data_IF_817581058542
#
_entry.id   IF_817581058542
#
_cell.length_a   1.000
_cell.length_b   1.000
_cell.length_c   1.000
_cell.angle_alpha   90.00
_cell.angle_beta   90.00
_cell.angle_gamma   90.00
#
_symmetry.space_group_name_H-M   'P 1'
#
loop_
_entity.id
_entity.type
_entity.pdbx_description
1 polymer ?
#
# COMPACT_ATOMS: atom_id res chain seq x y z
N UNK A 1 11.73 -14.23 31.11
CA UNK A 1 11.38 -13.30 29.31
C UNK A 1 10.23 -14.03 28.72
N UNK A 2 9.77 -13.08 28.10
CA UNK A 2 8.43 -13.10 27.14
C UNK A 2 8.70 -14.04 25.50
N UNK A 3 7.71 -14.88 25.41
CA UNK A 3 7.69 -15.20 24.16
C UNK A 3 8.05 -14.76 22.70
N UNK A 4 7.87 -13.09 22.77
CA UNK A 4 7.89 -12.17 22.08
C UNK A 4 9.94 -11.82 21.86
N UNK A 5 10.54 -12.21 23.40
CA UNK A 5 11.72 -11.98 23.64
C UNK A 5 12.57 -13.10 22.98
N UNK A 6 12.26 -14.08 23.48
CA UNK A 6 12.65 -15.20 22.63
C UNK A 6 12.41 -16.08 21.18
N UNK A 7 11.07 -15.18 20.45
CA UNK A 7 10.73 -15.63 19.41
C UNK A 7 10.38 -17.02 19.36
N UNK A 8 9.89 -17.59 20.08
CA UNK A 8 9.42 -18.95 20.50
C UNK A 8 9.26 -19.76 19.13
N UNK A 9 8.53 -18.71 18.40
CA UNK A 9 7.68 -19.28 17.25
C UNK A 9 8.96 -19.43 16.10
N UNK A 10 9.76 -19.42 15.64
CA UNK A 10 10.99 -19.24 14.83
C UNK A 10 11.41 -20.97 14.93
N UNK A 11 11.16 -21.37 15.95
CA UNK A 11 11.51 -22.80 15.88
C UNK A 11 10.67 -23.70 15.17
N UNK A 12 9.45 -23.06 14.84
CA UNK A 12 8.25 -23.94 13.92
C UNK A 12 8.55 -23.62 12.21
N UNK A 13 9.56 -22.51 11.95
CA UNK A 13 9.94 -21.97 10.62
C UNK A 13 10.54 -23.18 10.03
N UNK A 14 9.91 -23.55 9.14
CA UNK A 14 10.84 -24.64 7.78
C UNK A 14 11.87 -23.90 7.57
N UNK A 15 12.84 -24.69 7.33
CA UNK A 15 14.67 -24.23 6.92
C UNK A 15 14.33 -23.57 5.84
N UNK A 16 13.44 -23.16 4.84
CA UNK A 16 13.49 -22.38 3.72
C UNK A 16 12.89 -20.94 4.28
N UNK A 17 12.15 -21.09 5.38
CA UNK A 17 11.47 -19.62 5.95
C UNK A 17 12.66 -18.75 6.34
N UNK A 18 13.08 -17.51 6.23
CA UNK A 18 13.93 -16.57 6.56
C UNK A 18 13.27 -16.51 7.87
N UNK A 19 13.79 -16.29 9.21
CA UNK A 19 13.42 -15.69 10.01
C UNK A 19 13.55 -14.01 10.12
N UNK A 20 13.81 -13.23 9.57
CA UNK A 20 13.81 -11.56 8.95
C UNK A 20 14.00 -11.53 7.63
N UNK A 21 13.31 -10.69 7.01
CA UNK A 21 13.41 -10.03 5.74
C UNK A 21 14.14 -8.81 5.54
N UNK A 22 14.81 -8.38 4.37
CA UNK A 22 15.30 -7.22 4.21
C UNK A 22 14.27 -6.60 3.48
N UNK A 23 14.11 -5.76 3.80
CA UNK A 23 13.26 -4.58 3.37
C UNK A 23 13.63 -3.31 2.29
N UNK A 24 14.59 -3.39 3.07
CA UNK A 24 14.98 -1.96 2.60
C UNK A 24 14.58 -0.92 2.69
N UNK A 25 14.98 0.34 2.01
CA UNK A 25 14.26 1.56 1.88
C UNK A 25 13.12 2.02 1.20
N UNK A 26 12.93 0.86 0.35
CA UNK A 26 11.25 0.85 -0.38
C UNK A 26 10.28 0.63 0.69
N UNK A 27 9.65 2.33 0.57
CA UNK A 27 8.29 2.50 0.83
C UNK A 27 7.12 2.04 0.01
N UNK A 28 5.72 2.57 0.47
CA UNK A 28 4.25 2.02 -0.38
C UNK A 28 4.16 2.57 -1.28
N UNK A 29 4.84 4.12 -1.41
CA UNK A 29 4.53 4.80 -2.64
C UNK A 29 5.55 4.54 -3.43
N UNK A 30 7.09 3.76 -3.49
CA UNK A 30 7.78 3.42 -4.32
C UNK A 30 7.15 2.09 -4.98
N UNK A 31 6.85 1.16 -4.34
CA UNK A 31 5.66 0.17 -4.79
C UNK A 31 4.93 0.23 -5.78
N UNK A 32 4.07 1.45 -5.34
CA UNK A 32 2.88 2.04 -6.04
C UNK A 32 3.40 2.31 -7.64
N UNK A 33 4.40 3.31 -7.58
CA UNK A 33 5.02 4.17 -9.27
C UNK A 33 5.63 3.18 -9.66
N UNK A 34 6.37 1.95 -8.79
CA UNK A 34 7.02 1.15 -9.64
C UNK A 34 6.13 0.02 -10.53
N UNK A 35 4.46 -0.35 -9.67
CA UNK A 35 3.80 -1.05 -10.10
C UNK A 35 2.83 -0.34 -11.66
N UNK A 36 2.68 0.94 -11.34
CA UNK A 36 1.90 2.13 -12.31
C UNK A 36 2.95 2.02 -13.54
N UNK A 37 4.27 1.69 -13.53
CA UNK A 37 5.18 2.12 -14.62
C UNK A 37 5.36 0.85 -15.56
N UNK A 38 4.87 -0.40 -14.91
CA UNK A 38 4.85 -1.49 -15.38
C UNK A 38 3.55 -2.36 -15.98
N UNK A 39 2.34 -1.97 -15.30
CA UNK A 39 1.04 -2.37 -15.16
C UNK A 39 -0.42 -1.41 -15.49
N UNK A 40 0.68 -0.43 -16.07
CA UNK A 40 -0.78 1.41 -16.32
C UNK A 40 -1.64 0.57 -16.93
N UNK A 41 -1.53 -0.13 -18.08
CA UNK A 41 -2.79 -0.55 -18.86
C UNK A 41 -3.87 -1.66 -17.89
N UNK A 42 -3.32 -2.32 -17.07
CA UNK A 42 -3.64 -3.84 -16.11
C UNK A 42 -4.66 -3.21 -14.94
N UNK A 43 -5.63 -3.92 -15.27
CA UNK A 43 -7.31 -4.02 -14.08
C UNK A 43 -6.64 -3.78 -12.85
N UNK A 44 -7.24 -2.42 -12.45
CA UNK A 44 -6.25 -1.90 -10.76
C UNK A 44 -7.58 -2.52 -9.81
N UNK A 45 -9.07 -2.47 -10.40
CA UNK A 45 -10.08 -2.19 -9.45
C UNK A 45 -11.26 -2.99 -10.29
N UNK A 46 -11.61 -3.78 -9.63
CA UNK A 46 -13.12 -4.65 -9.92
C UNK A 46 -14.57 -4.31 -8.25
N UNK A 47 -15.24 -3.25 -9.33
CA UNK A 47 -16.29 -2.87 -8.35
C UNK A 47 -17.27 -2.83 -9.67
N UNK A 48 -18.35 -3.76 -8.50
CA UNK A 48 -20.11 -3.78 -8.84
C UNK A 48 -20.07 -3.32 -10.46
N UNK A 49 -19.17 -4.94 -11.09
CA UNK A 49 -19.10 -4.42 -12.88
C UNK A 49 -18.62 -3.61 -13.19
N UNK A 50 -17.97 -2.29 -12.83
CA UNK A 50 -16.59 -1.40 -13.55
C UNK A 50 -15.37 -2.46 -12.86
N UNK A 51 -14.42 -2.09 -13.70
CA UNK A 51 -12.98 -2.66 -13.64
C UNK A 51 -12.58 -0.84 -14.23
N UNK A 52 -11.20 -0.67 -13.31
CA UNK A 52 -10.83 0.59 -13.41
C UNK A 52 -9.12 -0.07 -13.65
N UNK A 53 -8.28 0.57 -14.69
CA UNK A 53 -7.00 0.67 -14.58
C UNK A 53 -5.45 1.11 -13.90
N UNK A 54 -4.56 0.68 -13.54
CA UNK A 54 -3.65 1.79 -12.98
C UNK A 54 -3.74 2.72 -13.21
N UNK A 55 -3.49 3.12 -14.53
CA UNK A 55 -3.60 4.41 -15.43
C UNK A 55 -4.79 5.26 -14.57
N UNK A 56 -5.57 4.47 -14.91
CA UNK A 56 -7.49 5.11 -14.43
C UNK A 56 -7.49 5.71 -12.83
N UNK A 57 -6.85 4.96 -11.94
CA UNK A 57 -6.72 4.67 -10.45
C UNK A 57 -5.66 6.22 -10.70
N UNK A 58 -4.44 6.05 -10.99
CA UNK A 58 -3.59 7.43 -10.61
C UNK A 58 -3.96 8.36 -11.19
N UNK A 59 -4.87 9.00 -12.19
CA UNK A 59 -5.45 9.99 -11.91
C UNK A 59 -6.55 10.38 -10.91
N UNK A 60 -7.40 9.32 -10.57
CA UNK A 60 -8.35 9.88 -9.21
C UNK A 60 -7.47 9.87 -7.81
N UNK A 61 -6.00 9.65 -7.42
CA UNK A 61 -5.29 9.30 -6.77
C UNK A 61 -4.42 10.86 -6.48
N UNK A 62 -4.00 10.99 -7.70
CA UNK A 62 -3.12 12.38 -8.06
C UNK A 62 -4.04 13.86 -7.89
N UNK A 63 -4.94 13.64 -8.36
CA UNK A 63 -6.63 14.47 -7.95
C UNK A 63 -6.72 14.94 -6.97
N UNK A 64 -6.92 13.30 -5.98
CA UNK A 64 -7.30 13.38 -4.80
C UNK A 64 -6.12 14.37 -3.96
N UNK A 65 -5.21 14.11 -4.12
CA UNK A 65 -3.69 14.36 -3.34
C UNK A 65 -3.70 15.89 -3.93
N UNK A 66 -3.95 16.49 -5.14
CA UNK A 66 -3.96 18.01 -5.27
C UNK A 66 -4.86 18.37 -4.44
N UNK A 67 -6.39 17.61 -4.14
CA UNK A 67 -7.27 18.11 -3.59
C UNK A 67 -7.19 18.94 -2.36
N UNK A 68 -6.89 17.40 -1.72
CA UNK A 68 -5.98 17.73 0.00
C UNK A 68 -4.99 18.71 0.35
N UNK A 69 -4.26 18.95 -0.76
CA UNK A 69 -3.08 19.55 -0.34
C UNK A 69 -3.75 21.49 -0.25
N UNK A 70 -4.51 21.32 -1.75
CA UNK A 70 -5.25 22.49 -1.77
C UNK A 70 -6.41 23.13 -0.36
N UNK A 71 -6.78 21.87 -0.29
CA UNK A 71 -7.38 21.99 1.09
C UNK A 71 -6.90 22.22 2.69
N UNK A 72 -5.44 22.13 2.43
CA UNK A 72 -4.23 22.59 3.54
C UNK A 72 -3.73 21.83 4.32
N UNK A 73 -3.81 20.44 3.72
CA UNK A 73 -3.72 19.07 4.27
C UNK A 73 -1.57 19.29 4.33
N UNK A 74 -0.92 19.29 5.32
CA UNK A 74 0.66 18.96 5.00
C UNK A 74 1.26 17.98 5.31
N UNK A 75 2.34 17.89 5.22
CA UNK A 75 3.06 16.48 6.22
C UNK A 75 2.86 16.74 7.75
N UNK A 76 3.04 15.58 7.91
CA UNK A 76 3.07 14.89 9.55
C UNK A 76 0.95 15.25 10.06
N UNK A 77 0.13 16.11 9.33
CA UNK A 77 -1.00 15.84 9.68
C UNK A 77 -1.69 15.01 9.53
N UNK A 78 -3.03 14.88 10.23
CA UNK A 78 -3.44 13.03 10.33
C UNK A 78 -4.97 13.32 9.49
N UNK A 79 -5.50 12.08 8.78
CA UNK A 79 -6.67 11.79 7.94
C UNK A 79 -7.46 11.04 8.31
N UNK A 80 -8.45 11.12 8.93
CA UNK A 80 -9.11 10.21 9.27
C UNK A 80 -10.09 9.32 7.45
N UNK A 81 -9.91 8.17 7.54
CA UNK A 81 -11.22 7.68 6.47
C UNK A 81 -12.20 7.12 6.80
N UNK A 82 -13.24 7.43 6.58
CA UNK A 82 -14.47 6.90 7.13
C UNK A 82 -15.25 6.37 5.80
N UNK A 83 -15.30 5.48 5.87
CA UNK A 83 -15.97 4.28 4.34
C UNK A 83 -16.13 3.20 4.05
N UNK A 84 -17.02 2.52 3.32
CA UNK A 84 -17.04 1.86 3.21
C UNK A 84 -16.40 0.91 2.14
N UNK A 85 -15.98 -0.40 2.11
CA UNK A 85 -14.84 -0.85 0.77
C UNK A 85 -15.44 -0.84 -0.08
N UNK A 86 -14.71 0.30 -0.82
CA UNK A 86 -14.50 0.42 -2.47
C UNK A 86 -13.51 1.28 -3.10
N UNK A 87 -13.54 1.14 -4.25
CA UNK A 87 -12.08 1.67 -4.25
C UNK A 87 -12.19 3.23 -4.57
#
# INVERSE_FOLDING_TARGET
MSAYETKAWLQYYPEWTPHTLDYGDTTLLDIYDNNLKINADRPATYFFGRTQSYAELDRQVRAAAAGLKAFGVRPGDRVAIVAPNSP
#
